data_IF_600178801878
#
_entry.id   IF_600178801878
#
_cell.length_a   1.000
_cell.length_b   1.000
_cell.length_c   1.000
_cell.angle_alpha   90.00
_cell.angle_beta   90.00
_cell.angle_gamma   90.00
#
_symmetry.space_group_name_H-M   'P 1'
#
loop_
_entity.id
_entity.type
_entity.pdbx_description
1 polymer ?
#
# COMPACT_ATOMS: atom_id res chain seq x y z
N UNK A 1 19.18 -1.60 -12.84
CA UNK A 1 18.43 -0.90 -12.15
C UNK A 1 17.28 0.12 -12.84
N UNK A 2 16.08 -0.09 -13.58
CA UNK A 2 15.24 0.49 -13.68
C UNK A 2 14.47 1.81 -12.94
N UNK A 3 14.22 2.61 -13.58
CA UNK A 3 13.81 4.04 -12.76
C UNK A 3 12.89 3.67 -12.12
N UNK A 4 12.22 2.24 -12.17
CA UNK A 4 10.84 1.68 -11.38
C UNK A 4 11.41 1.25 -10.14
N UNK A 5 12.45 0.52 -10.18
CA UNK A 5 13.30 -0.02 -9.34
C UNK A 5 13.89 0.78 -8.33
N UNK A 6 14.09 1.94 -9.10
CA UNK A 6 15.06 2.82 -8.08
C UNK A 6 13.97 3.73 -7.31
N UNK A 7 13.11 3.99 -8.01
CA UNK A 7 11.92 4.74 -6.95
C UNK A 7 11.58 3.87 -6.05
N UNK A 8 11.33 2.57 -6.26
CA UNK A 8 10.79 1.77 -4.79
C UNK A 8 12.09 1.63 -3.97
N UNK A 9 13.11 1.31 -4.34
CA UNK A 9 14.00 1.07 -3.38
C UNK A 9 14.06 2.33 -2.72
N UNK A 10 14.75 3.62 -3.10
CA UNK A 10 14.83 5.17 -2.67
C UNK A 10 13.70 4.53 -1.82
N UNK A 11 12.56 5.14 -1.76
CA UNK A 11 11.59 4.88 -0.93
C UNK A 11 11.71 3.91 0.50
N UNK A 12 11.58 3.09 -0.12
CA UNK A 12 11.71 1.96 1.41
C UNK A 12 13.14 1.85 1.72
N UNK A 13 14.53 2.65 1.69
CA UNK A 13 15.61 2.86 1.97
C UNK A 13 15.26 3.66 2.96
N UNK A 14 15.06 4.98 2.13
CA UNK A 14 14.73 6.22 3.18
C UNK A 14 13.60 5.75 4.01
N UNK A 15 12.56 5.24 4.00
CA UNK A 15 11.53 4.93 5.25
C UNK A 15 12.55 3.87 6.20
N UNK A 16 13.47 2.75 6.58
CA UNK A 16 14.00 2.05 6.75
C UNK A 16 15.27 2.69 7.17
N UNK A 17 15.91 3.94 6.99
CA UNK A 17 17.05 4.83 7.48
C UNK A 17 15.99 5.40 8.44
N UNK A 18 15.07 6.40 8.20
CA UNK A 18 14.79 7.21 8.79
C UNK A 18 14.21 6.07 10.67
N UNK A 19 13.42 5.19 10.29
CA UNK A 19 12.74 4.12 11.48
C UNK A 19 14.01 3.61 12.34
N UNK A 20 15.29 3.28 11.59
CA UNK A 20 16.38 2.52 12.17
C UNK A 20 17.48 4.41 12.99
N UNK A 21 16.79 5.35 12.23
CA UNK A 21 17.74 7.06 13.17
C UNK A 21 17.04 6.44 14.30
N UNK A 22 15.86 6.39 14.24
CA UNK A 22 14.67 6.75 15.49
C UNK A 22 15.17 5.50 16.82
N UNK A 23 15.55 4.15 15.90
CA UNK A 23 15.76 3.12 16.86
C UNK A 23 17.09 3.25 17.79
N UNK A 24 17.76 3.81 16.95
CA UNK A 24 19.39 4.37 17.68
C UNK A 24 19.51 5.31 18.61
N UNK A 25 18.01 5.95 18.29
CA UNK A 25 17.95 7.65 19.00
C UNK A 25 17.48 6.99 20.57
N UNK A 26 16.65 6.22 20.56
CA UNK A 26 15.35 6.57 21.57
C UNK A 26 15.06 4.97 21.59
N UNK A 27 15.47 3.85 21.00
CA UNK A 27 15.01 2.27 21.05
C UNK A 27 13.98 2.01 20.85
N UNK A 28 13.58 2.95 19.87
CA UNK A 28 11.61 2.55 19.33
C UNK A 28 11.89 2.44 18.02
N UNK A 29 11.16 1.63 17.15
CA UNK A 29 11.55 1.71 15.48
C UNK A 29 10.42 2.37 15.16
N UNK A 30 10.40 3.85 15.09
CA UNK A 30 8.86 4.59 14.45
C UNK A 30 9.43 4.91 13.16
N UNK A 31 8.61 4.65 12.21
CA UNK A 31 8.63 5.01 11.01
C UNK A 31 7.53 6.23 10.97
N UNK A 32 8.26 7.25 9.85
CA UNK A 32 7.10 8.49 10.33
C UNK A 32 5.63 8.33 9.71
N UNK A 33 5.10 8.15 10.56
CA UNK A 33 3.34 8.12 10.42
C UNK A 33 2.57 9.50 10.00
N UNK A 34 2.32 10.28 9.04
CA UNK A 34 1.21 9.39 8.42
C UNK A 34 1.99 9.03 6.71
N UNK A 35 3.39 9.29 6.74
CA UNK A 35 4.19 9.63 5.22
C UNK A 35 4.42 8.25 4.28
N UNK A 36 3.60 7.03 4.95
CA UNK A 36 3.66 5.82 4.23
C UNK A 36 2.34 6.09 3.23
N UNK A 37 1.37 6.64 3.23
CA UNK A 37 0.14 7.05 2.17
C UNK A 37 0.65 8.00 1.14
N UNK A 38 1.60 8.97 1.74
CA UNK A 38 2.14 9.87 0.92
C UNK A 38 3.08 9.29 -0.32
N UNK A 39 3.96 8.44 0.58
CA UNK A 39 4.87 7.60 -0.26
C UNK A 39 4.38 6.87 -1.36
N UNK A 40 3.03 5.43 -0.78
CA UNK A 40 2.81 5.47 -2.14
C UNK A 40 1.90 6.03 -2.90
N UNK A 41 1.41 7.48 -2.61
CA UNK A 41 0.64 8.42 -3.56
C UNK A 41 1.72 8.96 -4.17
N UNK A 42 3.00 9.40 -4.03
CA UNK A 42 4.17 10.03 -4.84
C UNK A 42 4.21 9.39 -5.92
N UNK A 43 4.95 7.90 -5.32
CA UNK A 43 5.48 6.37 -6.47
C UNK A 43 4.37 6.22 -7.24
N UNK A 44 2.99 5.72 -7.14
CA UNK A 44 1.71 5.39 -7.65
C UNK A 44 1.41 7.19 -9.18
N UNK A 45 1.80 8.17 -8.77
CA UNK A 45 1.63 8.99 -9.78
C UNK A 45 2.97 8.78 -9.98
N UNK A 46 4.01 8.89 -10.09
CA UNK A 46 5.08 8.49 -10.61
C UNK A 46 5.20 7.58 -12.22
N UNK A 47 4.45 6.01 -11.59
CA UNK A 47 4.29 5.49 -12.08
C UNK A 47 3.07 5.36 -13.32
N UNK A 48 2.21 6.54 -12.66
CA UNK A 48 1.11 6.94 -13.71
C UNK A 48 1.36 7.66 -15.02
N UNK A 49 2.50 8.89 -15.17
CA UNK A 49 3.00 9.63 -15.49
C UNK A 49 4.49 8.64 -16.68
N UNK A 50 4.82 7.70 -16.04
CA UNK A 50 5.89 7.12 -17.00
C UNK A 50 5.17 6.10 -17.50
N UNK A 51 3.77 5.15 -17.20
CA UNK A 51 3.07 4.38 -18.44
C UNK A 51 1.51 4.85 -18.55
N UNK A 52 1.51 6.05 -19.09
CA UNK A 52 0.24 6.34 -19.41
C UNK A 52 -0.95 5.50 -20.42
N UNK A 53 0.30 4.33 -21.12
CA UNK A 53 -0.60 3.70 -22.14
C UNK A 53 -0.56 2.42 -21.84
N UNK A 54 -0.45 2.18 -20.69
CA UNK A 54 -0.16 0.59 -19.70
C UNK A 54 -1.61 -0.09 -19.66
N UNK A 55 -2.39 0.66 -19.60
CA UNK A 55 -4.00 0.48 -19.66
C UNK A 55 -4.56 1.20 -18.32
N UNK A 56 -5.75 0.39 -17.42
CA UNK A 56 -6.34 0.71 -16.36
C UNK A 56 -5.34 0.63 -15.32
N UNK A 57 -4.33 -0.05 -15.64
CA UNK A 57 -3.28 -0.21 -14.20
C UNK A 57 -2.83 0.71 -13.17
N UNK A 58 -2.20 1.46 -14.06
CA UNK A 58 -1.62 2.88 -13.13
C UNK A 58 -2.55 3.58 -12.82
N UNK A 59 -4.01 3.81 -13.68
CA UNK A 59 -4.74 4.66 -12.48
C UNK A 59 -5.42 3.46 -11.39
N UNK A 60 -5.55 2.58 -11.45
CA UNK A 60 -6.19 1.24 -10.26
C UNK A 60 -5.39 1.78 -8.86
N UNK A 61 -4.16 1.62 -9.69
CA UNK A 61 -2.86 2.41 -8.24
C UNK A 61 -3.03 3.26 -7.96
N UNK A 62 -3.39 4.64 -8.62
CA UNK A 62 -3.21 5.87 -8.65
C UNK A 62 -4.52 6.18 -7.33
N UNK A 63 -5.63 5.76 -7.54
CA UNK A 63 -6.57 5.97 -7.49
C UNK A 63 -6.79 5.04 -5.90
N UNK A 64 -5.66 4.06 -5.66
CA UNK A 64 -6.11 3.51 -4.45
C UNK A 64 -4.80 4.05 -3.68
N UNK A 65 -4.32 4.81 -4.14
CA UNK A 65 -3.73 5.67 -2.82
C UNK A 65 -3.89 6.82 -2.65
N UNK A 66 -4.72 7.86 -3.78
CA UNK A 66 -5.12 8.96 -3.43
C UNK A 66 -6.47 8.43 -2.74
N UNK A 67 -7.29 7.76 -2.87
CA UNK A 67 -8.37 7.51 -1.38
C UNK A 67 -7.71 7.11 0.09
N UNK A 68 -6.91 6.11 -0.23
CA UNK A 68 -5.53 5.65 1.10
C UNK A 68 -5.14 6.93 1.67
N UNK A 69 -4.43 8.30 1.25
CA UNK A 69 -4.39 9.19 1.69
C UNK A 69 -5.47 10.06 2.50
N UNK A 70 -6.78 9.94 1.93
CA UNK A 70 -8.18 9.98 2.13
C UNK A 70 -8.62 9.31 2.96
N UNK A 71 -8.62 8.43 2.88
CA UNK A 71 -8.97 7.60 4.14
C UNK A 71 -7.92 7.40 5.65
N UNK A 72 -7.11 8.24 5.48
CA UNK A 72 -6.15 8.50 6.88
C UNK A 72 -6.53 9.27 7.97
N UNK A 73 -6.89 9.09 9.09
CA UNK A 73 -7.20 9.53 10.10
C UNK A 73 -6.15 10.82 10.24
N UNK A 74 -5.04 10.85 10.37
CA UNK A 74 -3.77 11.37 10.77
C UNK A 74 -3.25 12.51 9.21
N UNK A 75 -3.80 12.22 8.58
CA UNK A 75 -3.84 13.34 7.14
C UNK A 75 -4.88 14.07 7.74
N UNK A 76 -6.18 13.89 7.98
CA UNK A 76 -7.43 15.25 8.49
C UNK A 76 -7.04 15.80 9.81
N UNK A 77 -6.21 15.32 10.84
CA UNK A 77 -5.47 15.70 11.78
C UNK A 77 -4.79 17.30 11.16
N UNK A 78 -3.88 16.63 10.01
CA UNK A 78 -2.88 17.66 9.54
C UNK A 78 -3.97 18.96 9.09
N UNK A 79 -4.90 18.82 8.51
CA UNK A 79 -5.83 19.97 7.73
C UNK A 79 -6.75 20.28 8.19
N UNK A 80 -7.47 19.80 9.84
CA UNK A 80 -8.56 20.37 10.33
C UNK A 80 -8.03 20.47 11.58
N UNK A 81 -8.72 21.35 12.15
CA UNK A 81 -9.15 21.37 13.97
C UNK A 81 -9.42 20.18 14.73
N UNK A 82 -8.55 19.98 16.12
CA UNK A 82 -9.43 18.49 16.54
C UNK A 82 -11.04 18.82 17.00
N UNK A 83 -11.69 19.85 16.66
CA UNK A 83 -13.12 20.15 17.07
C UNK A 83 -13.77 19.55 15.69
N UNK A 84 -13.42 20.20 14.58
CA UNK A 84 -13.95 19.64 13.63
C UNK A 84 -13.40 18.32 13.09
N UNK A 85 -12.71 17.73 13.13
CA UNK A 85 -12.36 16.24 12.90
C UNK A 85 -13.21 15.53 13.56
N UNK A 86 -13.27 15.53 14.87
CA UNK A 86 -14.30 14.43 15.81
C UNK A 86 -15.95 14.89 14.90
N UNK A 87 -16.46 15.64 14.24
CA UNK A 87 -17.68 15.88 13.65
C UNK A 87 -17.36 15.94 11.93
N UNK A 88 -16.19 15.54 11.36
CA UNK A 88 -15.95 15.18 10.12
C UNK A 88 -15.74 13.64 10.53
N UNK A 89 -15.19 13.40 11.23
CA UNK A 89 -15.31 11.51 11.58
C UNK A 89 -16.33 10.94 11.25
N UNK A 90 -17.29 11.64 11.99
CA UNK A 90 -18.31 11.11 12.00
C UNK A 90 -19.46 10.85 10.73
N UNK A 91 -18.57 11.87 9.76
CA UNK A 91 -19.63 11.88 8.21
C UNK A 91 -19.29 10.37 7.75
N UNK A 92 -18.63 9.27 8.20
CA UNK A 92 -18.52 8.67 7.08
C UNK A 92 -17.46 8.49 5.52
N UNK A 93 -16.37 9.63 5.73
CA UNK A 93 -16.00 9.96 4.15
C UNK A 93 -14.77 9.37 4.53
N UNK A 94 -13.92 9.05 5.32
CA UNK A 94 -13.05 8.12 5.87
C UNK A 94 -13.07 6.92 5.43
N UNK A 95 -14.39 6.36 5.41
CA UNK A 95 -14.82 5.07 5.78
C UNK A 95 -14.62 4.80 4.19
N UNK A 96 -15.64 5.91 3.40
CA UNK A 96 -15.96 5.39 2.28
C UNK A 96 -14.94 5.28 1.38
N UNK A 97 -13.52 6.38 1.97
CA UNK A 97 -12.26 6.11 1.31
C UNK A 97 -11.60 4.94 1.45
N UNK A 98 -11.39 3.91 2.47
CA UNK A 98 -10.90 3.36 2.98
C UNK A 98 -11.59 2.01 2.06
N UNK A 99 -12.56 1.68 2.11
CA UNK A 99 -13.61 0.79 0.76
C UNK A 99 -13.62 1.26 -0.49
N UNK A 100 -12.92 2.52 -0.71
CA UNK A 100 -12.63 2.19 -2.08
C UNK A 100 -11.41 2.57 -2.70
N UNK A 101 -10.47 2.57 -1.59
CA UNK A 101 -8.94 1.94 -1.65
C UNK A 101 -9.06 0.54 -1.59
N UNK A 102 -9.59 -0.44 -0.41
CA UNK A 102 -9.88 -1.82 -1.02
C UNK A 102 -10.11 -2.49 -2.02
N UNK A 103 -11.37 -1.55 -2.71
CA UNK A 103 -12.11 -1.88 -3.47
C UNK A 103 -11.24 -1.95 -4.97
N UNK A 104 -10.17 -0.76 -4.80
CA UNK A 104 -9.37 -0.73 -6.36
C UNK A 104 -8.10 -1.43 -6.35
N UNK A 105 -7.70 -1.87 -5.21
CA UNK A 105 -6.62 -3.20 -4.71
C UNK A 105 -7.05 -4.55 -5.04
N UNK A 106 -8.10 -4.59 -4.61
CA UNK A 106 -8.68 -5.83 -5.06
C UNK A 106 -9.03 -5.86 -7.01
N UNK A 107 -9.65 -4.92 -6.96
CA UNK A 107 -9.57 -5.15 -8.97
C UNK A 107 -8.48 -5.48 -9.40
N UNK A 108 -7.00 -4.75 -8.66
CA UNK A 108 -6.03 -4.47 -9.07
C UNK A 108 -4.95 -5.92 -9.13
N UNK A 109 -5.00 -6.71 -7.85
CA UNK A 109 -5.33 -8.07 -7.75
C UNK A 109 -6.10 -9.20 -8.87
N UNK A 110 -6.85 -8.88 -8.96
CA UNK A 110 -7.78 -9.44 -10.23
C UNK A 110 -6.80 -9.56 -11.31
N UNK A 111 -6.99 -8.10 -11.69
CA UNK A 111 -5.95 -7.79 -12.90
C UNK A 111 -4.90 -8.84 -13.15
N UNK A 112 -3.97 -8.70 -11.68
CA UNK A 112 -2.64 -9.69 -11.80
C UNK A 112 -2.99 -11.34 -11.98
N UNK A 113 -4.00 -11.56 -11.23
CA UNK A 113 -4.66 -12.97 -11.13
C UNK A 113 -4.76 -13.55 -12.94
N UNK A 114 -5.52 -12.60 -13.18
CA UNK A 114 -6.02 -12.97 -14.63
C UNK A 114 -4.81 -13.10 -15.45
N UNK A 115 -3.75 -12.37 -15.24
CA UNK A 115 -2.19 -12.11 -15.94
C UNK A 115 -1.60 -13.18 -15.97
N UNK A 116 -1.73 -14.50 -15.01
CA UNK A 116 -1.02 -15.41 -14.80
C UNK A 116 -1.55 -16.82 -16.06
N UNK A 117 -0.46 -17.21 -16.56
CA UNK A 117 -0.99 -18.60 -17.13
C UNK A 117 -1.27 -19.57 -16.63
N UNK A 118 -0.35 -20.18 -15.53
CA UNK A 118 -0.80 -21.15 -15.07
C UNK A 118 -1.21 -21.22 -13.65
N UNK A 119 -2.14 -22.54 -13.49
CA UNK A 119 -3.34 -22.56 -12.34
C UNK A 119 -2.90 -22.13 -11.03
N UNK A 120 -1.72 -22.89 -10.54
CA UNK A 120 -1.11 -22.54 -9.26
C UNK A 120 -0.63 -21.10 -8.80
N UNK A 121 -0.19 -20.56 -9.69
CA UNK A 121 -0.02 -18.65 -9.46
C UNK A 121 -1.59 -18.46 -9.03
N UNK A 122 -2.60 -18.21 -9.86
CA UNK A 122 -3.99 -18.09 -10.08
C UNK A 122 -4.53 -18.29 -8.41
N UNK A 123 -4.23 -19.69 -8.11
CA UNK A 123 -4.64 -20.40 -6.86
C UNK A 123 -3.32 -19.27 -6.24
N UNK A 124 -2.29 -19.28 -6.17
CA UNK A 124 -1.68 -18.40 -4.78
C UNK A 124 -2.45 -16.92 -4.78
N UNK A 125 -2.82 -16.78 -5.93
CA UNK A 125 -3.00 -15.34 -6.09
C UNK A 125 -4.20 -14.74 -4.98
N UNK A 126 -5.71 -16.10 -5.61
CA UNK A 126 -6.92 -15.92 -5.46
C UNK A 126 -6.92 -16.09 -3.82
N UNK A 127 -6.04 -16.93 -3.07
CA UNK A 127 -5.55 -17.12 -1.79
C UNK A 127 -5.75 -15.52 -0.79
N UNK A 128 -4.97 -14.82 -1.80
CA UNK A 128 -3.93 -13.69 -1.15
C UNK A 128 -5.32 -12.69 -1.50
N UNK A 129 -5.87 -12.27 -2.36
CA UNK A 129 -7.73 -11.95 -2.45
C UNK A 129 -8.20 -12.30 -0.92
N UNK A 130 -8.32 -13.49 -0.87
CA UNK A 130 -9.34 -13.89 0.21
C UNK A 130 -8.80 -13.32 1.32
N UNK A 131 -7.55 -13.74 1.83
CA UNK A 131 -6.78 -12.94 2.73
C UNK A 131 -7.21 -11.34 3.11
N UNK A 132 -6.91 -10.89 1.98
CA UNK A 132 -6.88 -8.97 1.93
C UNK A 132 -8.11 -8.69 2.35
N UNK A 133 -9.51 -9.16 1.53
CA UNK A 133 -10.91 -9.03 1.57
C UNK A 133 -11.04 -9.66 3.20
N UNK A 134 -10.85 -10.42 3.54
CA UNK A 134 -10.96 -11.29 5.27
C UNK A 134 -10.28 -10.16 6.18
N UNK A 135 -9.16 -9.46 5.60
CA UNK A 135 -8.55 -8.62 6.64
C UNK A 135 -9.02 -7.28 6.56
N UNK A 136 -9.68 -6.94 5.53
CA UNK A 136 -10.17 -5.57 5.35
C UNK A 136 -11.65 -5.46 6.23
N UNK A 137 -12.24 -6.77 6.05
CA UNK A 137 -13.32 -6.67 6.45
C UNK A 137 -13.94 -6.95 8.24
N UNK A 138 -12.51 -7.78 9.06
CA UNK A 138 -11.79 -7.81 10.39
C UNK A 138 -11.32 -6.07 10.89
N UNK A 139 -10.66 -5.44 10.28
CA UNK A 139 -9.93 -4.12 10.22
C UNK A 139 -8.60 -4.81 10.62
N UNK A 140 -8.16 -5.94 10.25
CA UNK A 140 -6.47 -6.46 10.67
C UNK A 140 -5.61 -5.95 9.55
N UNK A 141 -4.58 -5.59 10.28
CA UNK A 141 -3.55 -5.12 9.42
C UNK A 141 -2.89 -6.56 8.89
N UNK A 142 -2.82 -7.41 9.93
CA UNK A 142 -2.19 -8.98 9.90
C UNK A 142 -2.71 -9.38 8.78
N UNK A 143 -3.53 -9.63 8.26
CA UNK A 143 -4.05 -10.54 6.88
C UNK A 143 -3.78 -9.81 5.70
N UNK A 144 -4.32 -8.39 5.73
CA UNK A 144 -3.39 -7.71 5.06
C UNK A 144 -2.07 -7.13 4.32
N UNK A 145 -1.30 -7.49 5.44
CA UNK A 145 0.15 -8.04 5.40
C UNK A 145 0.24 -9.29 5.07
N UNK A 146 -0.23 -9.91 5.09
CA UNK A 146 0.29 -11.74 4.42
C UNK A 146 -0.57 -11.68 2.78
N UNK A 147 -0.96 -10.89 2.72
CA UNK A 147 -2.19 -10.90 1.46
C UNK A 147 -0.98 -10.12 0.56
N UNK A 148 -0.30 -8.81 1.10
CA UNK A 148 1.17 -8.26 0.29
C UNK A 148 2.35 -9.00 0.50
N UNK A 149 2.53 -9.91 1.27
CA UNK A 149 3.76 -10.37 1.35
C UNK A 149 3.53 -11.65 0.45
N UNK A 150 2.61 -12.29 -0.26
CA UNK A 150 2.37 -13.41 -0.85
C UNK A 150 2.05 -12.34 -2.36
N UNK A 151 1.44 -11.52 -2.74
CA UNK A 151 1.56 -10.60 -3.94
C UNK A 151 3.14 -10.09 -4.28
N UNK A 152 4.00 -9.62 -3.44
CA UNK A 152 5.29 -9.74 -3.58
C UNK A 152 6.27 -10.83 -3.57
N UNK A 153 5.82 -12.06 -3.03
CA UNK A 153 6.67 -13.27 -3.42
C UNK A 153 6.54 -13.83 -4.71
N UNK A 154 5.24 -13.55 -5.11
CA UNK A 154 4.84 -14.20 -6.78
C UNK A 154 5.26 -13.45 -7.43
N UNK A 155 5.33 -11.83 -7.18
CA UNK A 155 5.64 -10.69 -8.05
C UNK A 155 7.09 -10.71 -8.11
N UNK A 156 7.59 -11.38 -7.35
CA UNK A 156 9.28 -11.68 -7.72
C UNK A 156 9.76 -12.67 -8.25
N UNK A 157 9.11 -13.54 -8.46
CA UNK A 157 9.00 -15.17 -8.67
C UNK A 157 8.66 -14.87 -10.04
N UNK A 158 7.87 -14.70 -10.11
CA UNK A 158 7.01 -14.51 -11.49
C UNK A 158 6.55 -12.80 -12.21
N UNK A 159 7.25 -12.18 -12.29
CA UNK A 159 7.11 -10.85 -12.93
C UNK A 159 6.11 -10.56 -13.94
N UNK A 160 4.68 -10.51 -13.49
CA UNK A 160 3.63 -10.37 -14.43
C UNK A 160 3.36 -8.50 -14.53
N UNK A 161 2.81 -8.36 -15.57
CA UNK A 161 2.43 -6.44 -15.80
C UNK A 161 3.83 -5.91 -15.15
N UNK A 162 5.32 -5.97 -15.80
CA UNK A 162 6.22 -5.54 -15.46
C UNK A 162 5.87 -3.58 -15.74
N UNK A 163 6.21 -2.90 -14.99
CA UNK A 163 6.77 -2.80 -13.85
C UNK A 163 5.99 -2.69 -12.15
N UNK A 164 4.65 -3.39 -12.55
CA UNK A 164 3.77 -2.55 -12.02
C UNK A 164 3.86 -3.77 -10.35
N UNK A 165 4.27 -5.30 -10.91
CA UNK A 165 4.49 -5.91 -10.18
C UNK A 165 5.50 -5.41 -8.79
N UNK A 166 6.29 -4.48 -9.51
CA UNK A 166 6.98 -3.56 -7.94
C UNK A 166 6.57 -2.90 -6.67
N UNK A 167 4.83 -2.55 -7.30
CA UNK A 167 3.72 -1.61 -6.47
C UNK A 167 3.61 -2.94 -4.92
N UNK A 168 3.32 -4.60 -5.15
CA UNK A 168 3.30 -4.99 -4.56
C UNK A 168 4.52 -4.97 -3.42
N UNK A 169 5.50 -5.09 -3.69
CA UNK A 169 6.84 -4.66 -2.89
C UNK A 169 6.59 -3.18 -2.34
N UNK A 170 6.56 -2.50 -2.52
CA UNK A 170 6.17 -0.92 -2.14
C UNK A 170 5.26 -0.96 -1.08
N UNK A 171 3.92 -1.53 -1.40
CA UNK A 171 2.89 -1.87 -0.28
C UNK A 171 3.15 -2.50 0.92
N UNK A 172 3.77 -3.94 0.36
CA UNK A 172 4.34 -4.51 1.41
C UNK A 172 5.66 -4.49 2.57
N UNK A 173 6.49 -3.17 2.13
CA UNK A 173 7.47 -2.65 2.42
C UNK A 173 6.67 -2.06 3.39
N UNK A 174 5.77 -0.65 2.88
CA UNK A 174 5.42 0.47 3.90
C UNK A 174 4.79 0.04 5.14
N UNK A 175 3.74 -0.72 4.83
CA UNK A 175 3.13 -1.64 5.56
C UNK A 175 3.44 -2.40 6.65
N UNK A 176 4.53 -3.23 6.44
CA UNK A 176 5.66 -3.94 7.10
C UNK A 176 6.15 -2.77 7.84
N UNK A 177 6.77 -2.02 7.74
CA UNK A 177 7.57 -0.93 8.75
C UNK A 177 6.41 -0.18 9.66
N UNK A 178 4.67 0.23 9.08
CA UNK A 178 4.03 0.06 10.08
C UNK A 178 3.76 -0.83 10.95
N UNK A 179 3.78 -1.59 10.88
CA UNK A 179 3.35 -2.73 11.53
C UNK A 179 4.46 -2.80 12.83
N UNK A 180 5.94 -3.12 12.34
CA UNK A 180 6.96 -3.08 13.00
C UNK A 180 7.00 -1.91 14.27
N UNK A 181 6.28 -0.73 13.60
CA UNK A 181 6.27 0.68 14.41
C UNK A 181 5.53 0.28 15.43
N UNK A 182 3.81 -0.42 15.21
CA UNK A 182 3.14 -0.76 16.44
C UNK A 182 3.55 -1.73 17.09
N UNK A 183 4.38 -2.94 16.53
CA UNK A 183 4.69 -3.83 17.72
C UNK A 183 6.04 -3.22 18.90
N UNK A 184 6.93 -2.20 18.34
CA UNK A 184 7.93 -1.47 18.67
C UNK A 184 8.22 -0.47 19.73
N UNK A 185 7.09 0.62 18.88
CA UNK A 185 6.79 1.49 19.81
C UNK A 185 6.23 1.02 21.25
#
# INVERSE_FOLDING_TARGET
MNREERAVAITGLTFFMFGLSIYMSDGSFVVPFPLNEFALLIVSFLFLIWHPKKGALPYLFFVSTVTGVLGSVVFWETVMSAEDLITFLDRTVVDWARITQGFFLVVAMIVFLASYREWYFKMIVAVAIGLYCYGFYINSLHYSLIAFTIMMVIGILKSVRKPFHLMWVLYFLLNGMAWVTIQIA
#
